data_IF_924632598270
#
_entry.id   IF_924632598270
#
_cell.length_a   1.000
_cell.length_b   1.000
_cell.length_c   1.000
_cell.angle_alpha   90.00
_cell.angle_beta   90.00
_cell.angle_gamma   90.00
#
_symmetry.space_group_name_H-M   'P 1'
#
loop_
_entity.id
_entity.type
_entity.pdbx_description
1 polymer ?
#
# COMPACT_ATOMS: atom_id res chain seq x y z
N UNK A 1 -7.29 16.70 -37.12
CA UNK A 1 -8.85 15.76 -36.50
C UNK A 1 -8.85 16.48 -35.18
N UNK A 2 -9.75 17.12 -34.37
CA UNK A 2 -9.80 17.45 -32.69
C UNK A 2 -10.58 16.37 -32.08
N UNK A 3 -9.95 15.90 -31.22
CA UNK A 3 -10.84 14.34 -30.32
C UNK A 3 -12.09 15.51 -29.63
N UNK A 4 -13.36 14.79 -29.46
CA UNK A 4 -14.17 15.33 -28.63
C UNK A 4 -13.89 15.03 -27.03
N UNK A 5 -13.37 15.87 -26.15
CA UNK A 5 -12.98 15.51 -25.13
C UNK A 5 -14.77 14.81 -24.21
N UNK A 6 -14.93 13.96 -23.73
CA UNK A 6 -15.99 13.55 -22.86
C UNK A 6 -15.75 13.79 -21.31
N UNK A 7 -16.35 14.43 -20.78
CA UNK A 7 -16.18 14.45 -19.02
C UNK A 7 -17.32 13.74 -18.39
N UNK A 8 -16.89 12.64 -17.63
CA UNK A 8 -17.80 12.15 -16.59
C UNK A 8 -17.58 12.35 -15.47
N UNK A 9 -18.61 12.44 -14.65
CA UNK A 9 -18.93 12.38 -13.34
C UNK A 9 -18.68 11.24 -12.37
N UNK A 10 -17.80 10.79 -11.72
CA UNK A 10 -17.90 9.97 -10.21
C UNK A 10 -18.03 10.66 -9.16
N UNK A 11 -18.92 9.79 -8.42
CA UNK A 11 -19.24 9.78 -7.54
C UNK A 11 -18.65 8.81 -6.01
N UNK A 12 -18.15 9.25 -5.44
CA UNK A 12 -17.02 8.31 -4.28
C UNK A 12 -18.13 8.89 -2.98
N UNK A 13 -18.64 7.54 -2.36
CA UNK A 13 -18.87 7.83 -1.16
C UNK A 13 -18.34 8.23 0.02
N UNK A 14 -18.27 8.72 0.91
CA UNK A 14 -17.33 9.45 1.95
C UNK A 14 -17.47 8.31 3.09
N UNK A 15 -16.18 7.51 3.48
CA UNK A 15 -16.32 7.14 4.45
C UNK A 15 -15.75 7.57 5.97
N UNK A 16 -16.18 7.13 6.86
CA UNK A 16 -15.64 7.91 8.41
C UNK A 16 -14.74 6.86 8.68
N UNK A 17 -13.40 6.81 9.02
CA UNK A 17 -12.77 6.06 9.46
C UNK A 17 -11.95 6.44 11.11
N UNK A 18 -11.58 5.89 11.63
CA UNK A 18 -11.51 6.21 13.54
C UNK A 18 -11.80 5.46 14.07
N UNK A 19 -10.71 6.10 15.22
CA UNK A 19 -10.32 4.60 16.83
C UNK A 19 -10.80 6.12 17.73
N UNK A 20 -11.47 5.28 19.16
CA UNK A 20 -11.36 6.00 20.14
C UNK A 20 -10.77 4.99 21.27
N UNK A 21 -10.63 5.83 22.34
CA UNK A 21 -10.35 5.55 23.67
C UNK A 21 -10.49 6.35 25.06
N UNK A 22 -10.82 5.74 26.17
CA UNK A 22 -11.26 6.48 27.15
C UNK A 22 -10.40 6.11 28.21
N UNK A 23 -9.94 7.13 29.42
CA UNK A 23 -9.24 7.02 30.63
C UNK A 23 -9.75 7.74 31.63
N UNK A 24 -9.54 6.61 32.95
CA UNK A 24 -10.15 7.59 34.20
C UNK A 24 -8.95 9.04 34.52
N UNK A 25 -9.70 9.39 34.81
CA UNK A 25 -8.63 10.91 34.98
C UNK A 25 -8.08 11.07 35.97
N UNK A 26 -7.81 10.15 36.92
CA UNK A 26 -6.73 9.87 37.77
C UNK A 26 -5.43 9.69 36.76
N UNK A 27 -5.48 8.45 36.02
CA UNK A 27 -4.74 7.70 35.20
C UNK A 27 -4.15 8.62 34.60
N UNK A 28 -4.61 9.89 33.83
CA UNK A 28 -4.49 10.97 32.86
C UNK A 28 -3.31 12.18 33.76
N UNK A 29 -4.04 12.36 35.23
CA UNK A 29 -3.43 13.07 35.96
C UNK A 29 -1.99 12.54 36.70
N UNK A 30 -1.68 11.74 36.79
CA UNK A 30 -0.81 10.62 37.29
C UNK A 30 0.26 10.02 36.31
N UNK A 31 -0.24 9.84 35.20
CA UNK A 31 0.69 9.50 33.88
C UNK A 31 1.58 10.44 33.39
N UNK A 32 2.67 10.47 33.04
CA UNK A 32 3.34 11.29 32.38
C UNK A 32 2.94 11.61 31.04
N UNK A 33 3.36 12.75 30.26
CA UNK A 33 2.91 13.61 29.56
C UNK A 33 2.82 12.84 28.37
N UNK A 34 4.16 11.81 28.58
CA UNK A 34 5.04 10.86 27.34
C UNK A 34 3.46 9.51 26.82
N UNK A 35 2.74 9.37 27.79
CA UNK A 35 1.71 8.42 27.87
C UNK A 35 0.78 8.80 26.86
N UNK A 36 -0.21 9.90 26.71
CA UNK A 36 -0.83 10.21 25.91
C UNK A 36 -0.07 10.38 24.88
N UNK A 37 0.36 11.15 24.38
CA UNK A 37 1.42 11.20 23.33
C UNK A 37 1.71 9.70 22.46
N UNK A 38 2.03 8.34 23.28
CA UNK A 38 1.85 7.41 22.61
C UNK A 38 0.51 6.76 22.04
N UNK A 39 -0.57 7.50 22.88
CA UNK A 39 -1.73 6.76 22.35
C UNK A 39 -2.00 6.93 22.03
N UNK A 40 -1.84 8.46 21.32
CA UNK A 40 -2.46 9.40 20.07
C UNK A 40 -1.49 8.61 18.83
N UNK A 41 -0.43 8.26 18.75
CA UNK A 41 0.60 7.35 18.05
C UNK A 41 -0.17 6.66 17.59
N UNK A 42 -0.17 5.55 18.88
CA UNK A 42 -1.43 4.04 18.28
C UNK A 42 -2.62 4.19 18.02
N UNK A 43 -3.07 5.41 18.02
CA UNK A 43 -4.43 5.58 17.42
C UNK A 43 -4.42 5.72 15.64
N UNK A 44 -3.46 6.70 15.37
CA UNK A 44 -2.74 7.26 14.36
C UNK A 44 -2.37 6.60 13.43
N UNK A 45 -1.82 4.96 14.26
CA UNK A 45 -1.58 4.24 13.25
C UNK A 45 -2.63 3.06 13.19
N UNK A 46 -3.18 2.98 13.87
CA UNK A 46 -4.28 2.35 13.44
C UNK A 46 -5.12 2.93 12.65
N UNK A 47 -5.56 3.78 12.20
CA UNK A 47 -6.29 4.46 11.47
C UNK A 47 -5.62 4.93 10.14
N UNK A 48 -3.58 4.80 10.13
CA UNK A 48 -3.03 4.62 8.92
C UNK A 48 -3.31 2.83 8.62
N UNK A 49 -3.56 1.94 9.10
CA UNK A 49 -3.62 0.42 9.05
C UNK A 49 -4.91 0.74 8.25
N UNK A 50 -5.65 1.22 9.26
CA UNK A 50 -7.37 0.88 8.37
C UNK A 50 -7.44 1.58 7.28
N UNK A 51 -7.48 2.79 6.53
CA UNK A 51 -7.46 3.57 5.53
C UNK A 51 -6.49 2.63 4.57
N UNK A 52 -5.11 2.03 4.89
CA UNK A 52 -4.81 1.41 3.85
C UNK A 52 -5.57 0.27 3.79
N UNK A 53 -6.14 -1.10 4.54
CA UNK A 53 -6.97 -1.96 4.13
C UNK A 53 -8.12 -1.70 3.87
N UNK A 54 -8.42 -0.57 3.50
CA UNK A 54 -9.34 0.19 2.70
C UNK A 54 -9.40 0.54 1.35
N UNK A 55 -8.23 0.49 1.02
CA UNK A 55 -7.77 0.77 -0.20
C UNK A 55 -7.06 -0.17 -0.88
N UNK A 56 -6.49 -1.42 -0.23
CA UNK A 56 -6.18 -3.19 -0.75
C UNK A 56 -7.70 -3.47 -0.99
N UNK A 57 -8.66 -3.56 0.07
CA UNK A 57 -10.33 -3.53 -0.06
C UNK A 57 -10.87 -3.24 -1.67
N UNK A 58 -10.68 -2.02 -1.85
CA UNK A 58 -11.46 -1.83 -2.89
C UNK A 58 -10.41 -2.47 -3.91
N UNK A 59 -9.40 -2.72 -3.94
CA UNK A 59 -8.47 -3.39 -5.44
C UNK A 59 -8.71 -4.68 -5.78
N UNK A 60 -9.02 -5.08 -4.10
CA UNK A 60 -9.34 -6.57 -4.21
C UNK A 60 -10.74 -6.73 -4.52
N UNK A 61 -12.10 -5.81 -4.49
CA UNK A 61 -13.17 -5.58 -5.47
C UNK A 61 -13.61 -5.48 -6.51
N UNK A 62 -12.24 -4.97 -7.20
CA UNK A 62 -12.20 -4.60 -8.67
C UNK A 62 -12.48 -5.57 -9.48
N UNK A 63 -12.75 -5.54 -10.79
CA UNK A 63 -13.44 -6.90 -11.88
C UNK A 63 -12.08 -7.04 -12.79
N UNK A 64 -10.92 -7.59 -11.94
CA UNK A 64 -9.97 -8.09 -13.49
C UNK A 64 -10.29 -8.77 -14.36
N UNK A 65 -11.43 -8.98 -15.17
CA UNK A 65 -11.42 -9.92 -16.29
C UNK A 65 -11.09 -9.54 -17.75
N UNK A 66 -10.18 -10.32 -17.79
CA UNK A 66 -8.89 -9.77 -19.01
C UNK A 66 -7.87 -9.11 -18.43
N UNK A 67 -7.51 -8.62 -17.30
CA UNK A 67 -6.92 -8.07 -16.91
C UNK A 67 -5.38 -9.03 -16.12
N UNK A 68 -5.91 -10.30 -15.65
CA UNK A 68 -4.87 -11.09 -14.85
C UNK A 68 -3.99 -11.75 -15.90
N UNK A 69 -2.74 -11.39 -15.53
CA UNK A 69 -1.64 -12.45 -16.31
C UNK A 69 -1.39 -13.66 -15.46
N UNK A 70 -2.36 -15.03 -15.82
CA UNK A 70 -1.34 -15.90 -14.77
C UNK A 70 -0.10 -16.07 -14.94
N UNK A 71 0.41 -16.43 -13.29
CA UNK A 71 2.15 -16.36 -13.64
C UNK A 71 2.23 -17.35 -12.58
N UNK A 72 2.70 -18.85 -12.61
CA UNK A 72 3.02 -19.76 -12.12
C UNK A 72 3.86 -19.57 -11.23
N UNK A 73 3.72 -19.47 -10.09
CA UNK A 73 4.54 -19.33 -8.78
C UNK A 73 5.58 -19.63 -8.44
N UNK A 74 5.36 -21.24 -9.33
CA UNK A 74 6.49 -22.48 -9.06
C UNK A 74 7.56 -21.89 -10.13
N UNK A 75 7.50 -21.17 -11.31
CA UNK A 75 8.51 -21.26 -12.17
C UNK A 75 9.25 -19.90 -12.18
N UNK A 76 10.26 -19.47 -12.07
CA UNK A 76 10.83 -17.96 -12.26
C UNK A 76 10.64 -17.02 -13.50
N UNK A 77 10.63 -17.75 -14.54
CA UNK A 77 10.28 -17.26 -16.03
C UNK A 77 9.12 -16.97 -16.28
N UNK A 78 8.21 -17.60 -15.66
CA UNK A 78 6.85 -17.35 -15.97
C UNK A 78 6.22 -16.01 -15.21
N UNK A 79 6.68 -15.86 -13.88
CA UNK A 79 6.60 -14.74 -13.13
C UNK A 79 6.93 -13.39 -14.06
N UNK A 80 8.17 -13.60 -14.61
CA UNK A 80 8.71 -12.81 -15.37
C UNK A 80 8.36 -12.37 -16.46
N UNK A 81 7.79 -13.41 -17.67
CA UNK A 81 6.79 -13.43 -18.52
C UNK A 81 5.27 -12.64 -18.25
N UNK A 82 4.77 -12.92 -17.02
CA UNK A 82 3.40 -12.28 -16.53
C UNK A 82 3.40 -10.40 -16.37
N UNK A 83 5.02 -10.34 -15.67
CA UNK A 83 5.03 -8.83 -15.83
C UNK A 83 5.12 -8.52 -17.07
N UNK A 84 5.81 -8.85 -18.10
CA UNK A 84 5.96 -8.38 -19.33
C UNK A 84 4.67 -7.86 -19.73
N UNK A 85 4.14 -9.29 -20.25
CA UNK A 85 2.68 -8.94 -20.63
C UNK A 85 1.88 -8.24 -19.43
N UNK A 86 1.82 -8.16 -18.57
CA UNK A 86 1.22 -6.48 -17.48
C UNK A 86 1.92 -5.69 -18.10
N UNK A 87 2.88 -5.51 -18.47
CA UNK A 87 3.71 -3.89 -18.90
C UNK A 87 2.96 -3.66 -20.24
N UNK A 88 3.41 -4.71 -20.98
CA UNK A 88 2.48 -4.04 -22.35
C UNK A 88 1.36 -4.12 -22.61
N UNK A 89 0.13 -4.52 -21.86
CA UNK A 89 -1.44 -4.43 -21.55
C UNK A 89 -1.49 -3.32 -21.28
N UNK A 90 -0.80 -2.66 -20.10
CA UNK A 90 -1.18 -1.66 -19.63
C UNK A 90 -0.58 -0.31 -20.80
N UNK A 91 0.37 -0.11 -21.39
CA UNK A 91 0.75 0.02 -22.27
C UNK A 91 0.15 0.40 -23.50
N UNK A 92 -0.44 -0.60 -24.12
CA UNK A 92 -1.24 -0.64 -25.36
C UNK A 92 -2.44 0.05 -25.13
N UNK A 93 -3.11 -0.46 -23.57
CA UNK A 93 -4.45 -0.13 -23.79
C UNK A 93 -4.91 1.61 -22.73
N UNK A 94 -3.33 1.85 -22.73
CA UNK A 94 -3.65 3.51 -21.48
C UNK A 94 -2.74 4.43 -22.20
N UNK A 95 -1.92 4.16 -23.27
CA UNK A 95 -0.48 4.63 -23.67
C UNK A 95 0.05 4.97 -22.30
N UNK A 96 0.28 4.69 -21.24
CA UNK A 96 1.23 5.53 -19.80
C UNK A 96 1.71 3.50 -19.68
N UNK A 97 3.15 4.01 -19.06
CA UNK A 97 4.03 2.84 -18.64
C UNK A 97 3.33 2.71 -17.25
N UNK A 98 3.54 1.38 -16.79
CA UNK A 98 3.39 1.32 -15.23
C UNK A 98 4.57 1.69 -14.71
N UNK A 99 4.65 2.22 -13.28
CA UNK A 99 5.62 2.88 -12.15
C UNK A 99 5.77 2.11 -10.84
N UNK A 100 5.29 1.10 -10.89
CA UNK A 100 5.06 0.30 -9.47
C UNK A 100 4.41 -0.75 -9.66
N UNK A 101 5.20 -2.04 -8.75
CA UNK A 101 5.00 -3.43 -8.31
C UNK A 101 4.43 -3.08 -7.17
N UNK A 102 3.19 -3.62 -6.97
CA UNK A 102 2.31 -3.35 -5.31
C UNK A 102 2.21 -4.80 -4.83
N UNK A 103 2.72 -5.29 -4.14
CA UNK A 103 2.53 -7.11 -3.87
C UNK A 103 2.67 -7.23 -2.41
N UNK A 104 2.19 -8.68 -1.44
CA UNK A 104 2.36 -8.85 -0.25
C UNK A 104 3.35 -9.77 -0.18
N UNK A 105 4.08 -9.73 1.14
CA UNK A 105 5.14 -10.19 1.63
C UNK A 105 5.70 -11.75 0.74
N UNK A 106 4.47 -12.30 0.87
CA UNK A 106 4.87 -13.66 -0.24
C UNK A 106 5.46 -13.16 -1.98
N UNK A 107 4.80 -12.34 -2.37
CA UNK A 107 5.02 -12.06 -3.89
C UNK A 107 6.31 -11.27 -3.62
N UNK A 108 6.31 -10.72 -3.08
CA UNK A 108 7.76 -10.17 -2.63
C UNK A 108 9.17 -11.37 -2.81
N UNK A 109 8.83 -12.27 -2.08
CA UNK A 109 10.05 -13.33 -1.97
C UNK A 109 10.03 -14.07 -3.38
N UNK A 110 8.14 -14.37 -3.97
CA UNK A 110 8.39 -15.03 -5.14
C UNK A 110 9.08 -13.82 -6.53
N UNK A 111 9.30 -12.65 -6.08
CA UNK A 111 9.46 -11.66 -7.04
C UNK A 111 11.43 -11.90 -6.84
N UNK A 112 12.02 -11.61 -5.38
CA UNK A 112 13.25 -12.18 -4.82
C UNK A 112 13.81 -13.28 -5.49
N UNK A 113 12.86 -14.31 -5.82
CA UNK A 113 13.81 -15.59 -6.57
C UNK A 113 13.80 -15.74 -7.76
N UNK A 114 13.05 -14.71 -8.61
CA UNK A 114 13.20 -14.72 -10.08
C UNK A 114 14.69 -14.34 -10.81
N UNK A 115 15.46 -15.81 -10.62
CA UNK A 115 16.87 -15.35 -11.47
C UNK A 115 17.03 -15.92 -12.76
N UNK A 116 17.86 -15.30 -13.79
CA UNK A 116 18.42 -15.12 -15.20
C UNK A 116 18.74 -17.08 -14.89
N UNK A 117 18.78 -17.76 -16.22
CA UNK A 117 19.26 -19.38 -16.22
C UNK A 117 21.02 -18.87 -15.80
N UNK A 118 21.46 -17.88 -15.67
CA UNK A 118 23.26 -17.83 -15.44
C UNK A 118 23.24 -17.50 -13.88
N UNK A 119 21.76 -17.79 -12.85
CA UNK A 119 21.63 -17.75 -11.24
C UNK A 119 21.82 -16.32 -11.12
N UNK A 120 21.46 -15.50 -11.99
CA UNK A 120 21.68 -13.82 -11.31
C UNK A 120 19.99 -13.46 -11.18
N UNK A 121 20.09 -12.59 -10.17
CA UNK A 121 18.96 -12.41 -9.65
C UNK A 121 18.30 -11.10 -10.25
N UNK A 122 16.86 -11.09 -10.91
CA UNK A 122 16.18 -10.02 -11.26
C UNK A 122 15.77 -8.60 -10.63
N UNK A 123 15.79 -9.19 -9.10
CA UNK A 123 15.55 -8.11 -7.87
C UNK A 123 17.07 -7.13 -8.13
N UNK A 124 16.81 -6.18 -8.31
CA UNK A 124 18.05 -5.17 -7.87
C UNK A 124 17.53 -4.77 -6.11
N UNK A 125 18.67 -4.80 -5.22
CA UNK A 125 18.16 -4.17 -4.04
C UNK A 125 19.41 -2.63 -4.44
N UNK A 126 18.86 -1.39 -4.55
CA UNK A 126 18.75 -0.56 -4.55
C UNK A 126 20.20 -0.10 -5.20
N UNK A 127 19.62 0.57 -6.43
CA UNK A 127 20.38 1.26 -7.69
C UNK A 127 22.07 1.06 -8.19
N UNK A 128 22.53 -0.04 -7.07
CA UNK A 128 24.07 -0.07 -7.58
C UNK A 128 23.72 -1.87 -8.73
N UNK A 129 24.28 -1.28 -9.94
CA UNK A 129 23.89 -2.12 -10.92
C UNK A 129 25.04 -3.31 -10.66
N UNK A 130 24.51 -4.30 -10.95
CA UNK A 130 25.89 -5.42 -10.89
C UNK A 130 25.76 -6.19 -9.57
N UNK A 131 25.23 -7.12 -9.36
CA UNK A 131 25.25 -8.43 -8.66
C UNK A 131 26.81 -8.89 -9.00
N UNK A 132 27.64 -8.16 -8.18
CA UNK A 132 29.04 -8.95 -8.04
C UNK A 132 28.94 -9.92 -7.04
N UNK A 133 29.01 -11.72 -7.47
CA UNK A 133 29.27 -12.37 -5.92
C UNK A 133 29.62 -12.21 -4.84
N UNK A 134 29.24 -11.66 -3.82
CA UNK A 134 29.63 -11.22 -2.17
C UNK A 134 29.29 -10.58 -1.64
N UNK A 135 28.19 -9.46 -2.51
CA UNK A 135 27.39 -8.90 -1.32
C UNK A 135 26.27 -8.94 -1.67
N UNK A 136 25.31 -9.39 -0.94
CA UNK A 136 24.06 -9.13 -0.74
C UNK A 136 23.19 -8.76 0.67
N UNK A 137 23.59 -7.40 -0.32
CA UNK A 137 22.72 -6.30 1.16
C UNK A 137 21.08 -6.08 0.77
N UNK A 138 20.29 -7.21 1.50
CA UNK A 138 18.96 -7.02 1.23
C UNK A 138 18.39 -6.10 1.90
N UNK A 139 18.62 -4.67 1.85
CA UNK A 139 17.97 -3.83 2.57
C UNK A 139 16.52 -3.74 2.37
N UNK A 140 15.57 -4.35 4.05
CA UNK A 140 14.55 -4.38 4.22
C UNK A 140 13.21 -5.27 2.86
N UNK A 141 12.26 -4.52 3.07
CA UNK A 141 11.35 -4.81 2.10
C UNK A 141 11.21 -4.34 0.54
N UNK A 142 12.33 -3.96 0.42
CA UNK A 142 12.68 -2.90 -0.59
C UNK A 142 13.11 -3.52 -1.77
N UNK A 143 12.89 -2.67 -2.88
CA UNK A 143 14.13 -3.56 -4.50
C UNK A 143 13.41 -3.16 -5.81
N UNK A 144 13.97 -2.89 -6.75
CA UNK A 144 12.86 -2.97 -8.33
C UNK A 144 13.29 -4.29 -9.11
N UNK A 145 12.37 -4.74 -9.61
CA UNK A 145 12.37 -5.94 -10.65
C UNK A 145 11.92 -5.13 -12.01
N UNK A 146 12.84 -5.62 -13.13
CA UNK A 146 12.47 -4.76 -14.53
C UNK A 146 12.75 -3.38 -14.75
N UNK A 147 13.40 -2.44 -13.48
CA UNK A 147 13.18 -0.99 -13.19
C UNK A 147 12.56 -0.87 -12.34
N UNK A 148 10.85 -1.41 -12.20
CA UNK A 148 9.94 -1.06 -11.76
C UNK A 148 10.50 -1.88 -9.87
N UNK A 149 10.24 0.11 -9.17
CA UNK A 149 10.26 -0.21 -7.40
C UNK A 149 9.09 -1.26 -7.14
N UNK A 150 9.41 -2.04 -6.03
CA UNK A 150 8.20 -2.64 -5.80
C UNK A 150 8.00 -1.93 -4.47
N UNK A 151 6.46 -2.04 -3.98
CA UNK A 151 6.12 -1.67 -3.10
C UNK A 151 5.62 -2.92 -1.82
N UNK A 152 6.29 -3.13 -1.13
CA UNK A 152 5.17 -4.25 -0.04
C UNK A 152 4.18 -4.01 0.76
N UNK A 153 3.10 -4.37 0.87
CA UNK A 153 1.99 -4.25 1.59
C UNK A 153 1.39 -5.56 2.36
N UNK A 154 1.58 -5.90 3.74
CA UNK A 154 1.55 -7.06 4.41
C UNK A 154 -0.26 -7.17 4.54
N UNK A 155 -1.44 -5.90 3.88
CA UNK A 155 -2.36 -6.05 3.50
C UNK A 155 -2.77 -6.99 2.33
N UNK A 156 -1.88 -6.64 1.31
CA UNK A 156 -2.70 -7.60 -0.27
C UNK A 156 -2.20 -8.63 0.21
N UNK A 157 -3.38 -9.96 0.06
CA UNK A 157 -3.30 -11.30 -0.17
C UNK A 157 -2.47 -11.99 -0.63
N UNK A 158 -2.06 -13.34 -0.45
CA UNK A 158 -0.94 -14.60 -0.96
C UNK A 158 -1.49 -14.22 -2.58
N UNK A 159 -0.38 -14.62 -3.22
CA UNK A 159 -0.22 -14.62 -4.49
C UNK A 159 -0.61 -13.92 -5.75
N UNK A 160 -0.86 -12.73 -5.15
CA UNK A 160 -1.00 -10.96 -5.57
C UNK A 160 -0.03 -10.23 -5.92
N UNK A 161 0.07 -9.81 -7.64
CA UNK A 161 0.92 -8.73 -7.80
C UNK A 161 0.14 -7.89 -8.44
N UNK A 162 -0.12 -6.36 -8.14
CA UNK A 162 -0.72 -5.67 -8.78
C UNK A 162 0.76 -4.73 -9.57
N UNK A 163 0.09 -4.26 -10.97
CA UNK A 163 1.48 -3.47 -11.66
C UNK A 163 0.26 -2.13 -11.73
N UNK A 164 0.89 -1.28 -11.34
CA UNK A 164 0.00 0.38 -11.71
C UNK A 164 0.64 1.58 -12.60
N UNK A 165 -0.28 2.26 -12.40
CA UNK A 165 0.54 4.01 -12.72
C UNK A 165 0.24 4.29 -11.71
N UNK A 166 0.67 5.32 -11.44
CA UNK A 166 0.36 6.15 -10.33
C UNK A 166 -0.87 7.28 -10.15
N UNK A 167 -1.51 7.23 -11.78
CA UNK A 167 -2.74 8.36 -12.26
C UNK A 167 -4.18 7.22 -11.99
N UNK A 168 -3.51 5.77 -12.01
CA UNK A 168 -4.58 4.95 -12.35
C UNK A 168 -5.71 5.15 -11.20
N UNK A 169 -5.05 5.53 -9.45
CA UNK A 169 -6.49 5.48 -8.84
C UNK A 169 -6.20 6.26 -8.17
N UNK A 170 -6.83 7.63 -8.03
CA UNK A 170 -6.62 9.17 -6.76
C UNK A 170 -7.62 8.50 -5.51
N UNK A 171 -6.71 8.67 -4.45
CA UNK A 171 -7.37 8.82 -3.03
C UNK A 171 -7.65 10.13 -2.65
N UNK A 172 -8.92 10.20 -2.27
CA UNK A 172 -9.40 11.52 -1.58
C UNK A 172 -9.43 11.47 -0.19
N UNK A 173 -8.91 12.41 0.74
CA UNK A 173 -8.81 12.18 2.29
C UNK A 173 -8.85 13.89 2.69
N UNK A 174 -9.87 13.66 3.71
CA UNK A 174 -10.04 14.87 3.95
C UNK A 174 -8.98 16.08 4.85
N UNK A 175 -8.93 17.30 4.44
CA UNK A 175 -7.60 18.34 4.81
C UNK A 175 -7.62 18.52 6.34
N UNK A 176 -6.47 17.91 6.81
CA UNK A 176 -5.82 17.87 8.12
C UNK A 176 -5.96 16.22 8.86
N UNK A 177 -6.35 14.97 8.31
CA UNK A 177 -6.71 13.96 8.65
C UNK A 177 -5.30 13.45 8.97
N UNK A 178 -5.45 12.76 10.32
CA UNK A 178 -6.20 12.25 11.27
C UNK A 178 -6.14 13.61 12.57
N UNK A 179 -7.71 13.73 12.08
CA UNK A 179 -7.89 14.79 13.27
C UNK A 179 -8.16 14.37 14.83
N UNK A 180 -7.51 15.07 15.95
CA UNK A 180 -7.62 14.40 16.80
C UNK A 180 -8.77 15.09 18.10
N UNK A 181 -9.54 14.42 18.90
CA UNK A 181 -10.28 15.33 19.50
C UNK A 181 -10.44 14.44 20.90
N UNK A 182 -10.24 15.20 21.74
CA UNK A 182 -10.38 15.10 23.49
C UNK A 182 -11.55 15.92 24.38
N UNK A 183 -12.69 14.97 24.89
CA UNK A 183 -13.55 15.26 25.46
C UNK A 183 -13.63 14.59 27.40
N UNK A 184 -13.96 15.29 28.01
CA UNK A 184 -13.54 14.72 29.18
C UNK A 184 -15.08 14.44 29.50
N UNK A 185 -15.71 13.50 30.20
CA UNK A 185 -16.87 13.57 31.16
C UNK A 185 -16.89 13.71 32.69
N UNK A 186 -17.46 14.44 32.99
CA UNK A 186 -17.38 15.05 34.55
C UNK A 186 -17.76 14.00 35.27
N UNK A 187 -18.93 13.12 34.55
CA UNK A 187 -19.58 12.69 35.44
C UNK A 187 -19.12 11.13 35.80
N UNK A 188 -18.82 10.52 34.66
CA UNK A 188 -17.77 9.69 35.48
C UNK A 188 -16.05 9.64 35.63
N UNK A 189 -15.83 10.80 35.23
CA UNK A 189 -14.12 10.83 35.65
C UNK A 189 -13.40 10.69 34.71
N UNK A 190 -13.97 10.42 33.48
CA UNK A 190 -13.16 9.84 32.47
C UNK A 190 -12.60 11.00 31.22
N UNK A 191 -11.49 10.74 31.02
CA UNK A 191 -11.06 11.40 29.33
C UNK A 191 -10.80 10.61 28.31
N UNK A 192 -11.56 10.79 27.10
CA UNK A 192 -11.50 10.30 26.12
C UNK A 192 -11.04 11.04 24.81
N UNK A 193 -10.63 9.98 24.59
CA UNK A 193 -9.69 10.64 22.92
C UNK A 193 -9.48 10.14 21.68
N UNK A 194 -10.12 10.60 20.78
CA UNK A 194 -10.31 10.43 19.36
C UNK A 194 -9.09 10.60 18.39
N UNK A 195 -9.31 9.91 17.06
CA UNK A 195 -8.59 9.85 15.94
C UNK A 195 -9.64 9.70 15.01
N UNK A 196 -9.20 10.43 14.03
CA UNK A 196 -10.82 9.99 12.81
C UNK A 196 -10.49 11.16 11.45
N UNK A 197 -10.92 10.28 10.52
CA UNK A 197 -10.93 11.15 9.51
C UNK A 197 -11.77 10.84 8.41
N UNK A 198 -12.08 11.21 7.45
CA UNK A 198 -12.86 10.87 6.10
C UNK A 198 -11.99 10.67 4.85
N UNK A 199 -12.49 9.70 4.24
CA UNK A 199 -11.90 9.45 3.32
C UNK A 199 -13.17 8.37 2.35
#
# INVERSE_FOLDING_TARGET
>A
SFGNLTFETVTAPVTTYGGYTSFSRQYVERASINTLNEVFRGLSLAYANTTNTALVNYLNGLTWTGKIFDADAGTPSSLAEGIANATAYIYTNSGLRPEFILTGTDGYVKLAKIAATDGRLALSANGDGMNTVGNVNIPGLSGSVFGLPIIVDPAIGTGVVYMANSTAIATHESAGAPVRLTDGDITTLTDSVSVYGYM
#
